data_IF_380242902477
#
_entry.id   IF_380242902477
#
_cell.length_a   1.000
_cell.length_b   1.000
_cell.length_c   1.000
_cell.angle_alpha   90.00
_cell.angle_beta   90.00
_cell.angle_gamma   90.00
#
_symmetry.space_group_name_H-M   'P 1'
#
loop_
_entity.id
_entity.type
_entity.pdbx_description
1 polymer ?
#
# COMPACT_ATOMS: atom_id res chain seq x y z
N UNK A 1 12.63 14.64 8.49
CA UNK A 1 11.07 14.83 8.72
C UNK A 1 11.02 14.62 6.93
N UNK A 2 10.31 13.73 6.94
CA UNK A 2 9.83 13.07 5.46
C UNK A 2 8.89 14.40 4.95
N UNK A 3 9.24 14.78 3.54
CA UNK A 3 8.30 15.46 2.87
C UNK A 3 8.00 15.08 1.64
N UNK A 4 6.99 15.01 1.40
CA UNK A 4 5.92 14.36 0.60
C UNK A 4 5.28 15.34 -0.78
N UNK A 5 5.42 15.19 -2.17
CA UNK A 5 4.51 16.13 -2.51
C UNK A 5 3.25 15.47 -3.38
N UNK A 6 1.99 15.56 -2.18
CA UNK A 6 1.02 14.59 -2.42
C UNK A 6 0.15 14.91 -3.00
N UNK A 7 -0.24 16.87 -3.39
CA UNK A 7 -0.98 17.38 -3.94
C UNK A 7 -0.83 17.01 -5.50
N UNK A 8 0.45 16.73 -5.77
CA UNK A 8 0.62 16.92 -7.36
C UNK A 8 0.39 15.35 -7.86
N UNK A 9 -1.04 15.10 -9.22
CA UNK A 9 -1.45 14.03 -9.11
C UNK A 9 -0.31 13.97 -10.57
N UNK A 10 0.73 14.32 -11.22
CA UNK A 10 1.81 13.37 -11.72
C UNK A 10 2.55 12.68 -10.99
N UNK A 11 2.67 13.16 -9.78
CA UNK A 11 3.56 11.92 -8.48
C UNK A 11 2.78 10.43 -8.07
N UNK A 12 1.86 10.63 -8.94
CA UNK A 12 0.95 9.00 -8.76
C UNK A 12 0.89 8.56 -9.81
N UNK A 13 0.76 6.94 -9.70
CA UNK A 13 1.09 6.01 -10.60
C UNK A 13 0.24 4.81 -11.00
N UNK A 14 -0.77 4.34 -11.06
CA UNK A 14 -1.93 3.49 -11.21
C UNK A 14 -1.42 1.96 -11.19
N UNK A 15 -1.03 1.36 -10.71
CA UNK A 15 -0.43 0.40 -10.41
C UNK A 15 -1.78 -1.16 -10.56
N UNK A 16 -2.81 -0.68 -10.11
CA UNK A 16 -3.90 -1.90 -10.29
C UNK A 16 -5.11 -1.29 -10.15
N UNK A 17 -6.18 -1.64 -11.22
CA UNK A 17 -7.30 -0.94 -11.24
C UNK A 17 -8.02 -2.35 -11.85
N UNK A 18 -9.30 -2.91 -10.73
CA UNK A 18 -9.85 -4.31 -11.24
C UNK A 18 -11.25 -4.26 -10.27
N UNK A 19 -11.81 -4.59 -11.30
CA UNK A 19 -13.36 -4.85 -10.36
C UNK A 19 -13.56 -6.16 -9.93
N UNK A 20 -13.88 -6.43 -8.80
CA UNK A 20 -14.16 -8.38 -8.47
C UNK A 20 -15.53 -8.16 -8.20
N UNK A 21 -15.66 -9.53 -8.82
CA UNK A 21 -17.33 -9.77 -8.33
C UNK A 21 -17.05 -10.84 -7.30
N UNK A 22 -17.94 -11.20 -6.35
CA UNK A 22 -18.28 -12.31 -5.36
C UNK A 22 -18.87 -13.70 -6.49
N UNK A 23 -18.67 -14.31 -6.37
CA UNK A 23 -19.03 -15.71 -6.84
C UNK A 23 -20.40 -16.00 -6.21
N UNK A 24 -22.02 -16.13 -7.17
CA UNK A 24 -23.30 -16.16 -6.36
C UNK A 24 -23.28 -17.93 -6.80
N UNK A 25 -23.53 -19.19 -6.16
CA UNK A 25 -24.27 -19.96 -5.75
C UNK A 25 -25.38 -20.19 -5.69
N UNK A 26 -25.95 -20.69 -6.99
CA UNK A 26 -27.58 -20.86 -6.32
C UNK A 26 -27.60 -22.37 -5.37
N UNK A 27 -28.71 -21.71 -4.19
CA UNK A 27 -29.52 -23.23 -3.69
C UNK A 27 -30.40 -23.96 -3.92
N UNK A 28 -31.05 -25.13 -3.61
CA UNK A 28 -31.79 -25.99 -3.80
C UNK A 28 -33.04 -25.42 -2.77
N UNK A 29 -34.13 -25.02 -3.49
CA UNK A 29 -35.08 -24.22 -2.30
C UNK A 29 -35.24 -22.74 -2.94
N UNK A 30 -34.46 -21.92 -3.67
CA UNK A 30 -34.41 -20.56 -3.94
C UNK A 30 -33.49 -19.51 -3.56
N UNK A 31 -32.64 -18.57 -3.70
CA UNK A 31 -31.98 -17.62 -3.52
C UNK A 31 -30.34 -18.51 -4.03
N UNK A 32 -29.50 -17.41 -3.75
CA UNK A 32 -28.22 -17.64 -3.73
C UNK A 32 -27.21 -17.65 -2.17
N UNK A 33 -25.91 -18.51 -2.27
CA UNK A 33 -25.24 -18.19 -1.15
C UNK A 33 -24.07 -17.40 -2.15
N UNK A 34 -23.67 -16.57 -1.38
CA UNK A 34 -22.42 -15.67 -1.80
C UNK A 34 -21.20 -16.26 -1.23
N UNK A 35 -20.34 -16.57 -2.05
CA UNK A 35 -18.72 -17.08 -1.66
C UNK A 35 -18.02 -15.58 -1.92
N UNK A 36 -17.09 -15.53 -0.58
CA UNK A 36 -16.91 -13.98 -0.93
C UNK A 36 -15.51 -13.71 -1.40
N UNK A 37 -15.13 -12.91 -1.53
CA UNK A 37 -14.04 -12.21 -2.66
C UNK A 37 -12.81 -13.34 -2.14
N UNK A 38 -12.10 -13.88 -2.98
CA UNK A 38 -10.60 -14.62 -2.14
C UNK A 38 -10.01 -12.93 -2.23
N UNK A 39 -8.76 -13.03 -1.39
CA UNK A 39 -8.02 -12.07 -0.85
C UNK A 39 -7.20 -11.71 -2.58
N UNK A 40 -7.18 -10.18 -2.47
CA UNK A 40 -6.82 -10.03 -3.89
C UNK A 40 -5.19 -9.78 -3.82
N UNK A 41 -4.53 -10.37 -4.92
CA UNK A 41 -2.86 -9.85 -4.57
C UNK A 41 -2.50 -8.98 -5.92
N UNK A 42 -1.56 -8.24 -5.23
CA UNK A 42 -1.66 -6.90 -6.48
C UNK A 42 -0.32 -7.44 -6.98
N UNK A 43 -0.04 -7.86 -8.50
CA UNK A 43 0.93 -8.77 -9.19
C UNK A 43 1.90 -7.83 -9.63
N UNK A 44 2.72 -7.04 -8.95
CA UNK A 44 3.58 -6.06 -8.72
C UNK A 44 4.57 -6.59 -7.17
N UNK A 45 5.64 -6.40 -7.50
CA UNK A 45 6.56 -6.28 -6.65
C UNK A 45 6.89 -4.98 -6.04
N UNK A 46 6.41 -4.34 -5.03
CA UNK A 46 6.53 -2.88 -4.93
C UNK A 46 8.16 -1.96 -4.39
N UNK A 47 9.02 -1.22 -4.23
CA UNK A 47 9.82 -0.73 -3.86
C UNK A 47 9.57 0.52 -3.24
N UNK A 48 8.10 1.16 -2.95
CA UNK A 48 8.08 2.52 -2.69
C UNK A 48 6.97 2.50 -1.96
N UNK A 49 7.42 2.65 -0.51
CA UNK A 49 6.18 2.87 0.86
C UNK A 49 5.14 4.05 1.18
N UNK A 50 4.77 4.47 0.20
CA UNK A 50 3.78 5.87 -0.31
C UNK A 50 3.00 5.33 -1.06
N UNK A 51 1.67 4.51 -0.80
CA UNK A 51 0.66 3.97 -1.35
C UNK A 51 -0.84 4.76 -1.49
N UNK A 52 -1.68 4.92 -2.37
CA UNK A 52 -2.53 5.45 -1.90
C UNK A 52 -3.90 3.86 -2.60
N UNK A 53 -4.74 3.60 -1.79
CA UNK A 53 -5.98 3.18 -2.12
C UNK A 53 -7.50 3.24 -2.17
N UNK A 54 -7.50 3.17 -3.32
CA UNK A 54 -9.31 3.51 -3.49
C UNK A 54 -10.51 2.05 -3.32
N UNK A 55 -11.55 1.80 -2.55
CA UNK A 55 -12.47 0.65 -2.47
C UNK A 55 -13.68 1.28 -2.62
N UNK A 56 -14.04 0.76 -3.83
CA UNK A 56 -15.77 1.19 -4.29
C UNK A 56 -16.32 -0.30 -4.07
N UNK A 57 -17.51 -0.37 -3.28
CA UNK A 57 -18.71 -1.34 -3.44
C UNK A 57 -20.08 -1.16 -3.77
N UNK A 58 -20.61 -1.60 -4.13
CA UNK A 58 -22.35 -1.77 -3.95
C UNK A 58 -22.97 -1.78 -2.63
N UNK A 59 -23.06 -0.47 -1.81
CA UNK A 59 -23.69 -0.47 -0.55
C UNK A 59 -25.73 -1.05 -1.04
N UNK A 60 -25.45 -1.97 -0.49
CA UNK A 60 -27.33 -2.10 -0.44
C UNK A 60 -28.42 -0.01 0.44
N UNK A 61 -29.35 -0.50 0.03
CA UNK A 61 -30.08 1.01 -0.12
C UNK A 61 -30.60 0.76 1.59
N UNK A 62 -30.30 1.67 2.20
CA UNK A 62 -30.52 1.68 3.73
C UNK A 62 -29.18 1.41 4.84
N UNK A 63 -28.24 0.72 4.23
CA UNK A 63 -26.95 0.15 4.69
C UNK A 63 -25.79 1.21 4.67
N UNK A 64 -25.52 1.70 5.97
CA UNK A 64 -23.89 2.48 5.77
C UNK A 64 -23.00 1.93 6.23
N UNK A 65 -22.14 1.34 5.32
CA UNK A 65 -20.90 1.00 5.34
C UNK A 65 -19.51 1.91 5.35
N UNK A 66 -18.63 1.52 6.33
CA UNK A 66 -17.62 2.29 5.99
C UNK A 66 -16.29 2.30 6.30
N UNK A 67 -16.25 0.78 6.15
CA UNK A 67 -15.29 0.03 6.56
C UNK A 67 -15.36 -0.92 4.77
N UNK A 68 -13.88 -0.49 4.21
CA UNK A 68 -14.02 -0.78 2.84
C UNK A 68 -12.56 -2.59 3.29
N UNK A 69 -12.65 -2.81 4.18
CA UNK A 69 -11.21 -3.86 4.28
C UNK A 69 -10.12 -3.55 4.80
N UNK A 70 -8.81 -4.57 4.67
CA UNK A 70 -7.71 -4.58 5.65
C UNK A 70 -6.64 -4.99 4.21
N UNK A 71 -5.77 -4.27 4.08
CA UNK A 71 -4.08 -4.50 3.24
C UNK A 71 -3.08 -4.84 4.23
N UNK A 72 -2.41 -5.97 3.85
CA UNK A 72 -1.44 -6.28 4.69
C UNK A 72 0.13 -6.28 3.61
N UNK A 73 1.23 -6.54 4.23
CA UNK A 73 1.86 -6.40 3.27
C UNK A 73 3.12 -7.89 3.60
N UNK A 74 3.61 -8.33 2.74
CA UNK A 74 4.30 -9.82 2.67
C UNK A 74 5.44 -9.76 1.90
N UNK A 75 6.46 -10.08 2.39
CA UNK A 75 7.90 -9.80 2.18
C UNK A 75 8.19 -11.44 2.22
N UNK A 76 9.57 -11.68 1.25
CA UNK A 76 9.44 -13.08 1.24
C UNK A 76 10.87 -13.30 2.24
N UNK A 77 10.91 -14.19 3.01
CA UNK A 77 12.13 -14.37 3.96
C UNK A 77 12.23 -15.71 3.85
N UNK A 78 13.82 -15.81 4.04
CA UNK A 78 15.00 -17.01 3.76
C UNK A 78 14.32 -18.36 4.58
N UNK A 79 13.48 -18.66 5.15
CA UNK A 79 12.67 -18.96 6.37
C UNK A 79 11.43 -19.94 5.57
N UNK A 80 12.39 -21.21 5.50
CA UNK A 80 11.84 -22.23 5.01
C UNK A 80 11.13 -23.28 6.03
N UNK A 81 9.89 -23.44 6.03
CA UNK A 81 9.79 -24.78 6.93
C UNK A 81 8.26 -25.26 5.82
N UNK A 82 8.74 -26.69 5.69
CA UNK A 82 7.65 -27.42 4.63
C UNK A 82 7.25 -26.97 3.29
N UNK A 83 8.37 -25.62 3.16
CA UNK A 83 7.98 -25.46 1.44
C UNK A 83 8.58 -23.27 1.08
N UNK A 84 8.04 -23.20 0.32
CA UNK A 84 8.16 -21.36 0.59
C UNK A 84 7.35 -20.78 0.93
N UNK A 85 7.27 -20.09 2.12
CA UNK A 85 6.74 -19.21 3.04
C UNK A 85 7.23 -17.72 2.80
N UNK A 86 6.46 -17.14 2.41
CA UNK A 86 6.87 -15.81 2.55
C UNK A 86 6.30 -15.49 3.96
N UNK A 87 6.91 -14.39 4.50
CA UNK A 87 6.15 -14.28 5.58
C UNK A 87 5.22 -13.10 5.51
N UNK A 88 3.87 -13.00 5.95
CA UNK A 88 3.20 -11.51 6.31
C UNK A 88 3.59 -11.02 7.81
N UNK A 89 3.50 -9.65 6.75
CA UNK A 89 3.38 -8.40 8.66
C UNK A 89 2.09 -8.99 9.14
N UNK A 90 2.14 -9.13 10.45
CA UNK A 90 0.46 -9.02 11.60
C UNK A 90 0.20 -7.71 11.39
N UNK A 91 0.84 -6.42 11.28
CA UNK A 91 0.14 -5.37 11.14
C UNK A 91 -0.66 -5.24 9.62
N UNK A 92 -1.86 -4.71 9.91
CA UNK A 92 -2.69 -5.05 8.91
C UNK A 92 -3.27 -2.82 8.82
N UNK A 93 -3.41 -2.77 7.60
CA UNK A 93 -3.75 -1.57 7.32
C UNK A 93 -5.34 -1.60 7.07
N UNK A 94 -6.19 -0.75 8.29
CA UNK A 94 -7.61 -0.64 7.80
C UNK A 94 -8.12 0.30 6.57
N UNK A 95 -8.95 0.03 5.42
CA UNK A 95 -9.28 0.77 4.24
C UNK A 95 -11.24 1.15 4.72
N UNK A 96 -10.96 1.96 4.12
CA UNK A 96 -12.58 2.72 4.25
C UNK A 96 -13.38 3.06 2.55
N UNK A 97 -14.72 3.00 2.90
CA UNK A 97 -14.96 3.34 1.52
C UNK A 97 -15.12 5.23 1.65
N UNK A 98 -15.70 5.27 0.48
CA UNK A 98 -15.66 6.80 -0.01
C UNK A 98 -14.64 7.59 0.62
N UNK A 99 -13.46 7.34 0.68
CA UNK A 99 -12.00 7.88 0.20
C UNK A 99 -11.49 7.11 0.17
N UNK A 100 -10.14 8.39 -0.76
CA UNK A 100 -8.84 7.41 -0.55
C UNK A 100 -8.19 7.58 0.42
N UNK A 101 -7.51 5.98 0.74
CA UNK A 101 -6.81 5.84 1.90
C UNK A 101 -5.14 5.80 1.60
N UNK A 102 -4.78 6.99 2.27
CA UNK A 102 -3.50 7.34 2.13
C UNK A 102 -2.40 6.03 2.82
N UNK A 103 -1.79 5.19 2.69
CA UNK A 103 -0.84 4.62 3.32
C UNK A 103 0.74 4.58 3.65
N UNK A 104 0.91 5.00 4.64
CA UNK A 104 2.93 5.58 4.59
C UNK A 104 3.31 3.42 5.53
N UNK A 105 3.78 2.82 4.96
CA UNK A 105 4.61 1.43 5.17
C UNK A 105 5.38 2.00 5.59
N UNK A 106 6.24 0.95 6.50
CA UNK A 106 7.44 1.20 7.02
C UNK A 106 8.41 0.15 6.28
N UNK A 107 9.22 1.01 5.42
CA UNK A 107 10.61 0.47 5.01
C UNK A 107 11.13 -0.75 5.75
N UNK A 108 10.64 -1.80 5.16
CA UNK A 108 11.97 -3.01 5.98
C UNK A 108 12.47 -3.95 5.16
N UNK A 109 11.59 -3.84 3.90
CA UNK A 109 12.43 -4.74 2.66
C UNK A 109 12.89 -4.02 1.76
N UNK A 110 13.49 -4.41 0.90
CA UNK A 110 14.07 -3.64 -0.37
C UNK A 110 12.37 -3.71 -1.69
N UNK A 111 12.15 -4.70 -2.04
CA UNK A 111 10.59 -5.16 -2.30
C UNK A 111 9.64 -5.48 -1.41
N UNK A 112 8.32 -5.90 -1.48
CA UNK A 112 7.38 -6.38 -1.30
C UNK A 112 6.17 -6.52 -1.90
N UNK A 113 5.12 -7.50 -1.52
CA UNK A 113 3.66 -7.60 -2.14
C UNK A 113 3.14 -7.14 -1.20
N UNK A 114 1.45 -6.77 -1.71
CA UNK A 114 0.25 -6.16 -0.98
C UNK A 114 -0.59 -7.29 -1.16
N UNK A 115 -1.41 -7.48 -0.33
CA UNK A 115 -2.63 -8.22 -0.25
C UNK A 115 -3.70 -7.88 -0.06
N UNK A 116 -4.85 -7.24 -0.44
CA UNK A 116 -6.43 -6.77 -0.15
C UNK A 116 -7.12 -7.85 0.14
N UNK A 117 -7.84 -7.40 1.55
CA UNK A 117 -8.92 -8.62 2.01
C UNK A 117 -9.88 -7.48 2.24
N UNK A 118 -11.11 -7.42 0.97
CA UNK A 118 -12.50 -7.04 1.47
C UNK A 118 -13.58 -7.99 2.27
N UNK A 119 -14.57 -7.34 2.77
CA UNK A 119 -15.30 -7.83 4.08
C UNK A 119 -16.08 -8.79 3.05
N UNK A 120 -16.05 -9.85 4.12
CA UNK A 120 -16.74 -11.40 3.47
C UNK A 120 -18.09 -11.30 2.63
N UNK A 121 -18.55 -10.23 3.19
CA UNK A 121 -20.06 -9.44 2.92
C UNK A 121 -20.17 -8.69 1.58
N UNK A 122 -19.19 -8.36 0.82
CA UNK A 122 -18.82 -7.41 -0.18
C UNK A 122 -19.57 -8.18 -1.63
N UNK A 123 -20.44 -8.01 -2.24
CA UNK A 123 -20.75 -8.71 -3.48
C UNK A 123 -20.13 -8.61 -4.97
N UNK A 124 -19.43 -6.64 -4.80
CA UNK A 124 -18.49 -6.62 -5.39
C UNK A 124 -17.41 -5.98 -4.90
N UNK A 125 -16.09 -5.17 -5.65
CA UNK A 125 -15.59 -4.47 -5.41
C UNK A 125 -14.37 -3.96 -6.26
N UNK A 126 -14.70 -3.04 -6.52
CA UNK A 126 -13.85 -2.42 -7.19
C UNK A 126 -12.47 -1.51 -6.73
N UNK A 127 -11.17 -1.79 -6.59
CA UNK A 127 -10.07 -1.57 -6.48
C UNK A 127 -9.30 -1.02 -7.16
N UNK A 128 -8.78 0.40 -6.70
CA UNK A 128 -8.35 0.53 -7.67
C UNK A 128 -6.60 1.39 -6.38
N UNK A 129 -5.57 1.19 -6.92
CA UNK A 129 -4.11 1.35 -6.07
C UNK A 129 -3.43 1.64 -6.96
N UNK A 130 -2.64 2.90 -6.42
CA UNK A 130 -1.57 3.97 -6.56
C UNK A 130 -0.55 3.72 -5.79
N UNK A 131 0.35 3.99 -6.61
CA UNK A 131 2.29 4.30 -6.29
C UNK A 131 2.15 5.41 -6.07
N UNK A 132 3.18 6.11 -5.30
CA UNK A 132 4.25 7.15 -5.15
C UNK A 132 5.39 7.35 -6.13
N UNK A 133 5.52 8.02 -6.97
CA UNK A 133 6.48 8.15 -7.85
C UNK A 133 7.45 9.63 -7.67
N UNK A 134 6.82 10.56 -6.66
CA UNK A 134 7.32 11.57 -6.54
C UNK A 134 8.43 11.60 -5.65
N UNK A 135 9.73 12.67 -5.58
CA UNK A 135 10.52 12.53 -4.34
C UNK A 135 10.38 12.47 -3.22
N UNK A 136 11.38 11.70 -2.17
CA UNK A 136 10.34 11.13 -1.27
C UNK A 136 11.90 11.68 -0.23
N UNK A 137 12.02 12.76 -0.06
CA UNK A 137 13.04 13.97 0.64
C UNK A 137 13.36 13.71 2.05
N UNK A 138 13.88 13.04 2.96
CA UNK A 138 14.27 13.23 4.07
C UNK A 138 14.81 14.41 4.41
N UNK A 139 14.25 15.35 5.25
CA UNK A 139 15.13 16.58 6.04
C UNK A 139 16.67 15.90 6.83
N UNK A 140 16.83 14.59 7.38
CA UNK A 140 17.98 14.53 7.85
C UNK A 140 19.16 14.16 6.31
N UNK A 141 18.74 13.24 5.55
CA UNK A 141 19.45 13.05 4.42
C UNK A 141 20.12 14.28 3.70
N UNK A 142 19.00 15.38 3.54
CA UNK A 142 19.49 16.93 3.77
C UNK A 142 20.60 17.68 4.63
N UNK A 143 20.27 17.33 5.62
CA UNK A 143 20.83 17.67 6.44
C UNK A 143 22.55 17.24 6.62
N UNK A 144 22.38 15.74 6.33
CA UNK A 144 23.62 15.14 6.60
C UNK A 144 24.57 15.63 4.82
N UNK A 145 23.66 15.38 3.82
CA UNK A 145 24.38 16.07 2.66
C UNK A 145 25.11 17.80 2.84
N UNK A 146 24.03 18.39 3.31
CA UNK A 146 24.54 19.84 3.56
C UNK A 146 26.08 19.35 4.48
N UNK A 147 26.42 18.69 5.50
CA UNK A 147 27.35 18.96 6.37
C UNK A 147 28.28 18.28 5.58
N UNK A 148 28.16 16.70 4.43
CA UNK A 148 29.51 16.39 4.08
C UNK A 148 29.90 17.05 2.86
N UNK A 149 29.00 17.99 2.29
CA UNK A 149 29.06 18.52 0.80
C UNK A 149 29.64 19.89 0.99
N UNK A 150 29.36 20.79 2.04
CA UNK A 150 29.25 22.02 2.25
C UNK A 150 30.50 22.80 3.43
N UNK A 151 29.72 21.82 4.39
CA UNK A 151 30.88 22.66 6.07
C UNK A 151 31.61 21.80 5.91
N UNK A 152 32.21 20.39 5.55
CA UNK A 152 32.98 19.61 6.21
C UNK A 152 34.22 20.22 4.98
N UNK A 153 34.07 20.60 3.41
CA UNK A 153 35.24 21.19 2.78
C UNK A 153 35.29 22.69 2.67
N UNK A 154 34.34 23.55 3.56
CA UNK A 154 35.15 24.71 4.19
C UNK A 154 35.58 24.74 5.25
N UNK A 155 35.43 23.85 6.43
CA UNK A 155 36.27 24.12 7.31
C UNK A 155 37.50 22.99 7.07
N UNK A 156 37.42 22.53 6.27
CA UNK A 156 39.30 21.69 5.40
C UNK A 156 40.30 23.20 4.87
N UNK A 157 39.53 23.61 3.97
CA UNK A 157 40.02 24.94 4.02
C UNK A 157 40.43 25.95 4.09
N UNK A 158 39.80 25.89 5.14
CA UNK A 158 40.07 27.04 6.36
C UNK A 158 41.07 26.47 7.34
N UNK A 159 41.59 25.52 7.46
CA UNK A 159 42.49 24.89 8.62
C UNK A 159 43.64 24.43 7.36
N UNK A 160 43.69 24.23 5.88
CA UNK A 160 44.62 24.37 5.01
C UNK A 160 45.36 25.85 5.16
N UNK A 161 44.69 26.97 5.24
CA UNK A 161 44.96 28.01 5.18
C UNK A 161 45.61 28.90 6.66
N UNK A 162 46.10 27.68 7.37
CA UNK A 162 46.31 28.42 8.76
C UNK A 162 48.16 27.65 8.78
#
# INVERSE_FOLDING_TARGET
>A
MRQLQLGNSNNWEVIYNQSISAVQIPIQGGGYKIIPIPEISIPVLLDVFVLAVSISTNVPEGRNWKFAGNLRQQVSTGIVFGGSQDASFNRRYALFLDKINLLLLTPISVDYSIFIKVPDWFEDAFVIVWRYTGTDTDSIEDSVNQIKNIDLPRIEAKVDAL
#
